data_IF_310102499460
#
_entry.id   IF_310102499460
#
_cell.length_a   1.000
_cell.length_b   1.000
_cell.length_c   1.000
_cell.angle_alpha   90.00
_cell.angle_beta   90.00
_cell.angle_gamma   90.00
#
_symmetry.space_group_name_H-M   'P 1'
#
loop_
_entity.id
_entity.type
_entity.pdbx_description
1 polymer ?
#
# COMPACT_ATOMS: atom_id res chain seq x y z
N UNK A 1 0.35 12.31 -20.26
CA UNK A 1 -0.24 11.71 -19.21
C UNK A 1 -1.22 13.04 -18.46
N UNK A 2 -2.23 12.76 -18.14
CA UNK A 2 -3.38 13.46 -17.64
C UNK A 2 -2.56 14.35 -16.21
N UNK A 3 -2.19 14.29 -15.52
CA UNK A 3 -1.46 14.82 -13.87
C UNK A 3 -0.12 14.88 -14.04
N UNK A 4 1.12 14.90 -15.29
CA UNK A 4 2.40 15.02 -15.36
C UNK A 4 2.81 16.11 -14.39
N UNK A 5 2.18 17.35 -14.46
CA UNK A 5 3.11 18.37 -13.60
C UNK A 5 2.53 17.87 -12.40
N UNK A 6 1.63 17.43 -12.28
CA UNK A 6 1.36 17.67 -10.79
C UNK A 6 1.79 16.14 -9.53
N UNK A 7 2.35 14.99 -10.48
CA UNK A 7 2.90 14.28 -9.90
C UNK A 7 4.05 14.27 -9.29
N UNK A 8 4.52 13.98 -8.40
CA UNK A 8 5.59 14.09 -7.46
C UNK A 8 5.65 15.74 -6.88
N UNK A 9 4.50 16.65 -7.28
CA UNK A 9 4.26 17.76 -6.13
C UNK A 9 3.52 17.68 -5.12
N UNK A 10 1.89 17.53 -6.09
CA UNK A 10 0.81 17.10 -4.80
C UNK A 10 -0.22 16.28 -5.14
N UNK A 11 0.08 15.54 -5.99
CA UNK A 11 0.05 14.18 -6.72
C UNK A 11 0.64 13.37 -6.36
N UNK A 12 0.38 11.90 -6.01
CA UNK A 12 0.83 10.87 -6.52
C UNK A 12 -0.30 9.49 -6.78
N UNK A 13 0.24 9.00 -8.13
CA UNK A 13 -0.68 8.18 -8.62
C UNK A 13 -0.04 6.26 -8.57
N UNK A 14 -0.93 5.69 -8.84
CA UNK A 14 -0.53 4.41 -9.20
C UNK A 14 -1.86 3.32 -9.25
N UNK A 15 -1.64 3.65 -10.67
CA UNK A 15 -2.56 2.34 -11.68
C UNK A 15 -4.13 3.17 -11.32
N UNK A 16 -4.90 3.00 -10.73
CA UNK A 16 -6.12 3.74 -10.55
C UNK A 16 -6.43 4.28 -9.28
N UNK A 17 -5.37 4.25 -8.70
CA UNK A 17 -5.56 5.11 -7.31
C UNK A 17 -4.80 6.34 -7.64
N UNK A 18 -5.67 7.56 -7.08
CA UNK A 18 -4.95 8.81 -7.53
C UNK A 18 -4.93 9.49 -5.90
N UNK A 19 -3.93 10.02 -4.72
CA UNK A 19 -3.91 10.67 -3.69
C UNK A 19 -3.48 12.31 -3.69
N UNK A 20 -4.06 13.13 -3.25
CA UNK A 20 -3.60 14.36 -3.61
C UNK A 20 -3.56 14.62 -2.02
N UNK A 21 -2.27 15.64 -1.75
CA UNK A 21 -1.53 15.89 -0.51
C UNK A 21 -1.24 16.93 -0.76
N UNK A 22 -1.75 17.74 0.38
CA UNK A 22 -1.31 19.54 0.85
C UNK A 22 -1.12 19.43 1.96
N UNK A 23 -0.31 20.96 2.56
CA UNK A 23 -0.48 21.00 3.94
C UNK A 23 -0.74 21.65 4.64
N UNK A 24 -2.01 22.30 3.73
CA UNK A 24 -3.26 23.15 4.80
C UNK A 24 -3.89 23.13 3.92
N UNK A 25 -5.51 23.27 4.91
CA UNK A 25 -6.75 22.67 4.27
C UNK A 25 -7.12 23.83 2.71
N UNK A 26 -6.63 25.24 2.98
CA UNK A 26 -6.99 26.28 1.51
C UNK A 26 -6.09 25.41 0.92
N UNK A 27 -5.03 25.20 0.53
CA UNK A 27 -3.86 24.12 -0.46
C UNK A 27 -4.95 23.20 -1.04
N UNK A 28 -5.17 22.59 -0.28
CA UNK A 28 -5.97 20.97 -0.89
C UNK A 28 -7.33 21.56 -1.41
N UNK A 29 -7.96 22.47 -1.23
CA UNK A 29 -8.74 23.09 -1.99
C UNK A 29 -8.44 23.61 -3.49
N UNK A 30 -7.19 24.14 -3.23
CA UNK A 30 -7.08 24.61 -4.47
C UNK A 30 -6.35 23.46 -5.46
N UNK A 31 -5.60 22.44 -4.63
CA UNK A 31 -4.96 21.55 -5.29
C UNK A 31 -6.15 20.41 -6.10
N UNK A 32 -7.19 20.32 -5.17
CA UNK A 32 -8.36 19.51 -6.31
C UNK A 32 -9.19 20.04 -7.18
N UNK A 33 -8.92 21.57 -7.09
CA UNK A 33 -10.02 22.41 -8.07
C UNK A 33 -8.89 22.08 -9.08
N UNK A 34 -7.56 22.21 -9.26
CA UNK A 34 -6.80 21.69 -10.26
C UNK A 34 -6.42 20.15 -10.78
N UNK A 35 -6.89 19.69 -9.92
CA UNK A 35 -7.03 18.49 -10.18
C UNK A 35 -8.33 17.75 -10.59
N UNK A 36 -9.35 18.07 -10.63
CA UNK A 36 -10.36 17.98 -11.48
C UNK A 36 -10.32 18.41 -12.69
N UNK A 37 -10.05 19.76 -12.75
CA UNK A 37 -9.55 20.85 -13.95
C UNK A 37 -9.14 19.68 -14.88
N UNK A 38 -7.69 18.80 -14.64
CA UNK A 38 -6.79 18.28 -15.39
C UNK A 38 -7.59 16.60 -15.67
N UNK A 39 -8.36 16.08 -14.85
CA UNK A 39 -9.32 15.21 -14.80
C UNK A 39 -10.55 15.54 -16.01
N UNK A 40 -10.78 16.07 -15.99
CA UNK A 40 -12.13 16.37 -16.74
C UNK A 40 -11.84 17.11 -17.97
N UNK A 41 -10.89 17.75 -18.52
CA UNK A 41 -10.39 17.89 -19.50
C UNK A 41 -9.83 16.43 -20.37
N UNK A 42 -9.13 15.77 -19.78
CA UNK A 42 -8.86 14.09 -20.29
C UNK A 42 -10.03 12.99 -20.11
N UNK A 43 -11.39 13.61 -19.80
CA UNK A 43 -12.61 12.79 -19.93
C UNK A 43 -12.52 11.49 -18.89
N UNK A 44 -11.91 11.94 -17.79
CA UNK A 44 -11.74 10.34 -16.57
C UNK A 44 -12.35 10.54 -15.85
N UNK A 45 -13.09 9.57 -15.67
CA UNK A 45 -14.66 9.73 -14.20
C UNK A 45 -13.76 8.92 -13.01
N UNK A 46 -14.26 9.84 -12.32
CA UNK A 46 -14.28 8.75 -10.67
C UNK A 46 -15.35 8.33 -9.95
N UNK A 47 -15.38 7.32 -9.08
CA UNK A 47 -16.27 6.85 -8.63
C UNK A 47 -16.66 7.80 -7.07
N UNK A 48 -17.91 8.12 -7.39
CA UNK A 48 -17.50 9.24 -5.99
C UNK A 48 -17.68 8.07 -4.45
N UNK A 49 -18.53 7.04 -4.47
CA UNK A 49 -18.20 5.95 -3.55
C UNK A 49 -17.29 5.25 -3.16
N UNK A 50 -16.38 5.62 -3.59
CA UNK A 50 -14.61 4.97 -3.24
C UNK A 50 -13.76 6.57 -3.13
N UNK A 51 -14.31 7.77 -3.51
CA UNK A 51 -13.76 8.92 -3.33
C UNK A 51 -13.82 9.31 -1.59
N UNK A 52 -12.62 9.51 -0.85
CA UNK A 52 -12.57 9.82 0.28
C UNK A 52 -11.80 11.19 0.22
N UNK A 53 -12.38 12.02 1.32
CA UNK A 53 -12.10 13.54 1.05
C UNK A 53 -12.10 14.43 2.61
N UNK A 54 -10.33 15.09 2.67
CA UNK A 54 -10.50 16.00 3.87
C UNK A 54 -9.64 15.05 4.88
N UNK A 55 -9.03 13.93 4.88
CA UNK A 55 -8.81 12.86 6.02
C UNK A 55 -7.03 13.62 6.50
N UNK A 56 -7.20 13.23 7.64
CA UNK A 56 -5.39 13.56 7.78
C UNK A 56 -4.50 12.19 7.33
N UNK A 57 -5.21 10.68 7.21
CA UNK A 57 -4.06 9.94 6.85
C UNK A 57 -5.57 8.80 5.59
N UNK A 58 -5.27 8.30 5.26
CA UNK A 58 -5.77 7.45 4.04
C UNK A 58 -4.99 6.33 3.76
N UNK A 59 -5.53 5.12 3.33
CA UNK A 59 -4.87 3.65 3.11
C UNK A 59 -5.06 3.79 1.77
N UNK A 60 -3.60 3.44 1.50
CA UNK A 60 -3.44 3.94 -0.12
C UNK A 60 -2.51 1.76 -0.42
N UNK A 61 -3.18 1.09 -1.61
CA UNK A 61 -2.24 0.32 -1.65
C UNK A 61 -1.88 -0.92 -0.53
N UNK A 62 -2.83 -0.46 0.44
CA UNK A 62 -2.57 -1.47 1.76
C UNK A 62 -2.21 -0.82 3.26
N UNK A 63 -0.82 0.27 2.85
CA UNK A 63 -0.71 1.18 3.67
C UNK A 63 -1.18 2.11 4.47
N UNK A 64 -0.64 2.79 5.29
CA UNK A 64 -1.65 4.12 6.32
C UNK A 64 -0.67 5.45 5.64
N UNK A 65 -1.27 6.28 4.92
CA UNK A 65 -0.57 6.98 4.32
C UNK A 65 -0.60 8.38 5.74
N UNK A 66 0.36 9.16 6.03
CA UNK A 66 -0.13 10.15 6.81
C UNK A 66 0.83 11.66 6.85
N UNK A 67 0.77 12.53 6.93
CA UNK A 67 1.34 13.79 7.53
C UNK A 67 3.39 13.22 7.78
N UNK A 68 2.99 12.14 8.46
CA UNK A 68 4.24 11.52 9.39
C UNK A 68 5.25 10.67 8.47
N UNK A 69 4.23 9.98 7.49
CA UNK A 69 5.23 8.97 6.55
C UNK A 69 3.87 8.33 6.56
N UNK A 70 4.51 6.96 6.20
CA UNK A 70 3.79 5.56 5.53
C UNK A 70 4.10 4.49 6.41
N UNK A 71 2.73 4.20 7.25
CA UNK A 71 2.52 3.15 8.36
C UNK A 71 2.23 2.13 8.11
N UNK A 72 2.38 0.71 8.42
CA UNK A 72 1.74 -0.59 8.20
C UNK A 72 0.09 -0.30 8.73
N UNK A 73 -0.63 -1.07 8.08
CA UNK A 73 -1.83 -1.14 8.00
C UNK A 73 -2.03 -2.35 9.30
N UNK A 74 -2.45 -1.87 10.98
CA UNK A 74 -2.55 -2.90 12.29
C UNK A 74 -3.14 -4.14 11.54
N UNK A 75 -4.16 -4.29 10.70
CA UNK A 75 -4.85 -5.46 10.51
C UNK A 75 -3.94 -6.30 9.96
N UNK A 76 -2.46 -5.92 8.61
CA UNK A 76 -1.97 -7.00 8.31
C UNK A 76 -0.80 -7.27 9.46
N UNK A 77 -0.46 -6.48 10.08
CA UNK A 77 0.50 -6.76 11.17
C UNK A 77 -0.24 -8.16 12.52
N UNK A 78 -1.55 -7.44 12.55
CA UNK A 78 -2.65 -8.72 13.36
C UNK A 78 -2.65 -9.96 12.67
N UNK A 79 -2.76 -10.09 11.20
CA UNK A 79 -3.03 -11.35 11.11
C UNK A 79 -1.63 -12.23 10.47
N UNK A 80 -0.17 -11.73 11.18
CA UNK A 80 0.79 -12.54 11.16
C UNK A 80 1.28 -13.02 12.71
N UNK A 81 0.35 -11.97 13.64
CA UNK A 81 1.27 -11.79 14.93
C UNK A 81 0.04 -13.14 15.42
N UNK A 82 -1.21 -13.49 14.85
CA UNK A 82 -2.20 -14.09 15.04
C UNK A 82 -2.69 -15.21 14.48
N UNK A 83 -1.03 -15.26 13.54
CA UNK A 83 -1.09 -16.85 12.31
C UNK A 83 -0.20 -18.07 13.64
N UNK A 84 -1.43 -19.13 13.59
CA UNK A 84 -0.60 -19.95 14.50
C UNK A 84 0.79 -20.93 13.82
N UNK A 85 1.77 -20.97 14.52
CA UNK A 85 2.91 -21.86 13.84
C UNK A 85 2.77 -22.87 12.76
N UNK A 86 3.65 -22.39 11.21
CA UNK A 86 2.84 -23.03 10.50
C UNK A 86 3.45 -25.00 10.53
N UNK A 87 2.56 -25.48 10.18
CA UNK A 87 2.44 -27.44 10.10
C UNK A 87 2.67 -27.62 8.72
N UNK A 88 2.52 -27.32 7.96
CA UNK A 88 2.28 -27.67 7.05
C UNK A 88 2.63 -26.36 5.88
N UNK A 89 3.28 -26.61 3.94
CA UNK A 89 4.10 -26.03 2.93
C UNK A 89 3.10 -25.12 3.33
N UNK A 90 1.53 -25.15 3.27
CA UNK A 90 0.87 -24.09 2.69
C UNK A 90 0.54 -22.73 3.42
N UNK A 91 1.16 -23.00 5.30
CA UNK A 91 1.20 -22.41 5.79
C UNK A 91 2.32 -21.43 5.86
N UNK A 92 3.69 -22.02 5.23
CA UNK A 92 4.66 -21.61 5.10
C UNK A 92 4.55 -20.92 4.07
N UNK A 93 3.92 -20.86 2.92
CA UNK A 93 3.65 -20.02 1.63
C UNK A 93 2.80 -19.02 1.86
N UNK A 94 1.47 -19.07 2.79
CA UNK A 94 0.65 -17.85 3.75
C UNK A 94 1.68 -17.15 4.89
N UNK A 95 2.57 -17.98 5.12
CA UNK A 95 3.57 -16.59 6.33
C UNK A 95 4.78 -15.81 5.33
N UNK A 96 5.45 -16.71 4.11
CA UNK A 96 6.36 -15.89 3.15
C UNK A 96 5.61 -15.72 2.66
N UNK A 97 4.08 -15.39 2.01
CA UNK A 97 3.06 -14.25 1.08
C UNK A 97 3.04 -12.83 2.17
N UNK A 98 2.65 -13.39 2.96
CA UNK A 98 2.95 -12.19 4.34
C UNK A 98 3.99 -11.22 4.57
N UNK A 99 4.93 -11.91 4.36
CA UNK A 99 6.17 -11.49 5.19
C UNK A 99 6.47 -10.26 3.71
N UNK A 100 6.83 -11.11 2.49
CA UNK A 100 6.89 -10.54 1.49
C UNK A 100 6.10 -8.92 0.83
N UNK A 101 4.45 -9.12 2.00
CA UNK A 101 3.95 -7.73 1.41
C UNK A 101 4.35 -6.70 2.12
N UNK A 102 4.97 -7.22 3.72
CA UNK A 102 5.51 -6.41 4.42
C UNK A 102 6.86 -5.78 4.06
N UNK A 103 7.62 -6.42 3.16
CA UNK A 103 9.00 -6.16 2.86
C UNK A 103 9.60 -5.12 2.70
N UNK A 104 9.10 -4.04 2.59
CA UNK A 104 9.70 -2.32 2.75
C UNK A 104 9.88 -2.49 4.43
N UNK A 105 9.23 -3.12 5.52
CA UNK A 105 9.35 -2.89 6.85
C UNK A 105 10.22 -3.73 7.65
N UNK A 106 10.19 -5.07 6.82
CA UNK A 106 11.27 -5.79 7.42
C UNK A 106 12.75 -6.05 6.92
N UNK A 107 13.75 -5.29 7.66
CA UNK A 107 14.95 -5.24 7.35
C UNK A 107 15.50 -6.56 7.16
N UNK A 108 16.08 -6.94 6.20
CA UNK A 108 17.15 -7.82 5.92
C UNK A 108 16.52 -9.05 5.87
N UNK A 109 14.91 -9.07 4.91
CA UNK A 109 13.64 -9.36 5.00
C UNK A 109 14.57 -11.01 3.98
N UNK A 110 15.22 -10.72 3.29
CA UNK A 110 16.09 -12.47 2.23
C UNK A 110 16.99 -12.77 3.27
N UNK A 111 17.58 -12.42 4.09
CA UNK A 111 18.52 -13.26 5.28
C UNK A 111 17.08 -13.80 6.48
N UNK A 112 16.38 -13.39 6.87
CA UNK A 112 15.53 -13.91 7.68
C UNK A 112 14.59 -14.76 7.19
N UNK A 113 14.22 -14.22 5.73
CA UNK A 113 13.48 -15.46 5.02
C UNK A 113 13.96 -16.63 4.29
N UNK A 114 15.32 -16.72 4.47
CA UNK A 114 15.68 -17.68 3.72
C UNK A 114 15.43 -18.99 4.34
N UNK A 115 15.43 -19.32 5.88
CA UNK A 115 14.77 -20.90 5.89
C UNK A 115 13.70 -21.48 5.39
N UNK A 116 12.75 -20.09 5.52
CA UNK A 116 11.32 -20.55 4.92
C UNK A 116 11.61 -20.68 3.39
N UNK A 117 12.40 -20.14 2.51
CA UNK A 117 12.55 -20.22 1.08
C UNK A 117 13.00 -21.70 0.83
N UNK A 118 14.16 -21.94 1.61
CA UNK A 118 14.72 -23.70 1.76
C UNK A 118 13.86 -24.19 1.75
N UNK A 119 13.18 -24.23 3.12
CA UNK A 119 11.79 -25.07 2.79
C UNK A 119 11.01 -25.23 1.84
N UNK A 120 10.26 -25.06 1.16
CA UNK A 120 9.54 -24.36 0.49
C UNK A 120 10.21 -24.72 -1.06
N UNK A 121 11.29 -25.18 -0.91
CA UNK A 121 12.01 -25.69 -2.06
C UNK A 121 12.26 -27.40 -1.94
N UNK A 122 12.29 -27.49 -0.98
CA UNK A 122 12.52 -29.11 -0.66
C UNK A 122 11.01 -29.63 -0.14
N UNK A 123 10.03 -29.40 -1.03
CA UNK A 123 8.97 -29.57 -0.70
C UNK A 123 8.54 -31.06 -1.04
N UNK A 124 9.38 -31.87 -0.54
CA UNK A 124 9.55 -33.74 -0.59
C UNK A 124 9.25 -34.25 0.66
N UNK A 125 9.14 -32.97 2.06
CA UNK A 125 9.22 -33.97 3.11
C UNK A 125 9.08 -33.06 4.16
N UNK A 126 7.75 -32.85 4.54
CA UNK A 126 6.97 -32.11 5.62
C UNK A 126 6.68 -33.45 6.47
N UNK A 127 7.15 -33.94 7.14
CA UNK A 127 6.45 -34.89 8.20
C UNK A 127 6.72 -33.95 9.27
#
# INVERSE_FOLDING_TARGET
MCLNQQIGCNIEAYIDDVVVKSKTADNLIADLDETFTNLKQYRWKLNPSKCIFGVPSSILLGYIVSAQGIELNPDKVSAITNMKRPTCVKDIQKLTGCMVALSHFISRLGEKGLLFFKLLKASKCFS
#
